data_IF_245468453003
#
_entry.id   IF_245468453003
#
_cell.length_a   1.000
_cell.length_b   1.000
_cell.length_c   1.000
_cell.angle_alpha   90.00
_cell.angle_beta   90.00
_cell.angle_gamma   90.00
#
_symmetry.space_group_name_H-M   'P 1'
#
loop_
_entity.id
_entity.type
_entity.pdbx_description
1 polymer ?
#
# COMPACT_ATOMS: atom_id res chain seq x y z
N UNK A 1 5.68 21.35 0.19
CA UNK A 1 4.94 21.87 1.26
C UNK A 1 4.53 20.85 2.38
N UNK A 2 4.54 21.60 3.36
CA UNK A 2 4.39 20.82 4.64
C UNK A 2 3.04 20.70 5.40
N UNK A 3 2.56 19.24 5.98
CA UNK A 3 1.47 19.62 6.41
C UNK A 3 1.15 18.45 7.78
N UNK A 4 0.21 19.21 8.65
CA UNK A 4 0.27 18.04 9.42
C UNK A 4 -1.09 17.72 10.22
N UNK A 5 -1.51 16.63 9.79
CA UNK A 5 -3.16 16.31 9.73
C UNK A 5 -2.98 14.76 10.58
N UNK A 6 -4.02 14.76 12.32
CA UNK A 6 -3.82 13.90 13.22
C UNK A 6 -4.49 12.40 12.37
N UNK A 7 -5.67 12.61 11.39
CA UNK A 7 -6.26 11.50 10.74
C UNK A 7 -4.92 10.96 10.04
N UNK A 8 -4.61 11.62 8.73
CA UNK A 8 -3.81 11.21 7.69
C UNK A 8 -2.45 10.49 9.11
N UNK A 9 -1.85 10.76 10.06
CA UNK A 9 -1.38 10.02 10.94
C UNK A 9 -1.80 8.65 11.36
N UNK A 10 -3.12 8.93 12.31
CA UNK A 10 -3.71 7.64 12.52
C UNK A 10 -4.34 6.91 11.03
N UNK A 11 -3.96 7.01 9.82
CA UNK A 11 -4.42 6.23 9.18
C UNK A 11 -2.83 5.67 8.46
N UNK A 12 -1.42 6.24 8.34
CA UNK A 12 -0.77 5.66 8.11
C UNK A 12 -0.06 4.65 9.34
N UNK A 13 -0.28 4.93 10.47
CA UNK A 13 0.18 3.52 11.30
C UNK A 13 -0.81 2.36 11.38
N UNK A 14 -1.98 3.05 10.97
CA UNK A 14 -2.89 1.20 10.54
C UNK A 14 -2.20 1.31 9.72
N UNK A 15 -2.04 1.41 8.66
CA UNK A 15 -1.05 1.06 7.33
C UNK A 15 -0.27 0.04 7.64
N UNK A 16 0.53 0.88 8.94
CA UNK A 16 2.23 0.55 8.85
C UNK A 16 1.94 -1.57 9.83
N UNK A 17 0.84 -0.65 10.69
CA UNK A 17 0.51 -2.43 11.24
C UNK A 17 -0.27 -3.37 10.26
N UNK A 18 -0.75 -3.66 9.36
CA UNK A 18 -1.63 -4.54 8.57
C UNK A 18 -0.69 -4.73 7.76
N UNK A 19 0.85 -3.30 7.01
CA UNK A 19 1.39 -4.02 6.33
C UNK A 19 2.78 -5.16 6.64
N UNK A 20 3.34 -4.49 7.80
CA UNK A 20 4.02 -5.32 8.58
C UNK A 20 4.05 -7.00 9.17
N UNK A 21 2.21 -6.87 8.95
CA UNK A 21 1.83 -8.45 9.65
C UNK A 21 1.88 -9.13 8.03
N UNK A 22 1.49 -8.56 6.92
CA UNK A 22 1.01 -9.16 5.78
C UNK A 22 2.57 -9.13 5.69
N UNK A 23 3.52 -8.32 4.83
CA UNK A 23 4.93 -9.04 4.70
C UNK A 23 5.76 -9.59 5.28
N UNK A 24 5.52 -9.84 6.53
CA UNK A 24 6.71 -11.16 7.02
C UNK A 24 5.71 -12.12 7.23
N UNK A 25 4.73 -12.85 6.90
CA UNK A 25 3.90 -13.63 6.26
C UNK A 25 4.73 -14.54 5.38
N UNK A 26 5.68 -16.04 6.32
CA UNK A 26 6.27 -16.32 5.10
C UNK A 26 6.00 -16.51 3.74
N UNK A 27 4.96 -17.09 3.36
CA UNK A 27 4.23 -17.57 2.17
C UNK A 27 3.81 -16.38 1.09
N UNK A 28 3.31 -15.01 1.84
CA UNK A 28 3.23 -13.83 0.87
C UNK A 28 4.96 -13.47 0.67
N UNK A 29 6.09 -13.54 1.70
CA UNK A 29 7.34 -13.20 1.48
C UNK A 29 7.65 -13.83 0.26
N UNK A 30 7.16 -15.39 0.35
CA UNK A 30 8.04 -15.77 -0.52
C UNK A 30 7.58 -14.99 -2.02
N UNK A 31 6.18 -15.13 -2.24
CA UNK A 31 5.45 -14.67 -3.40
C UNK A 31 6.33 -13.02 -4.18
N UNK A 32 6.27 -12.62 -3.24
CA UNK A 32 6.88 -11.08 -2.85
C UNK A 32 8.35 -10.98 -3.10
N UNK A 33 9.30 -11.92 -3.08
CA UNK A 33 10.74 -11.77 -3.30
C UNK A 33 10.78 -12.37 -4.82
N UNK A 34 9.89 -13.19 -5.01
CA UNK A 34 9.39 -13.66 -6.34
C UNK A 34 9.14 -12.59 -7.34
N UNK A 35 8.36 -11.58 -7.16
CA UNK A 35 7.95 -10.58 -8.04
C UNK A 35 8.86 -9.96 -8.73
N UNK A 36 8.49 -8.77 -9.44
CA UNK A 36 9.52 -8.03 -10.26
C UNK A 36 9.35 -6.17 -9.90
N UNK A 37 8.81 -6.53 -8.60
CA UNK A 37 8.40 -5.03 -7.53
C UNK A 37 10.32 -4.32 -7.77
N UNK A 38 10.11 -3.26 -8.11
CA UNK A 38 11.70 -2.18 -8.18
C UNK A 38 11.60 -2.02 -6.80
N UNK A 39 13.33 -2.18 -6.96
CA UNK A 39 13.88 -1.84 -5.03
C UNK A 39 13.13 -0.37 -4.62
N UNK A 40 13.10 0.98 -5.65
CA UNK A 40 13.06 1.47 -5.34
C UNK A 40 11.30 1.76 -4.83
N UNK A 41 10.52 1.17 -5.55
CA UNK A 41 9.25 0.90 -4.76
C UNK A 41 9.21 0.66 -3.70
N UNK A 42 10.15 -0.26 -2.93
CA UNK A 42 9.80 -0.73 -1.43
C UNK A 42 10.77 0.25 -0.73
N UNK A 43 11.34 0.78 -1.00
CA UNK A 43 11.75 2.21 -0.20
C UNK A 43 10.81 3.34 0.11
N UNK A 44 9.97 3.61 -1.19
CA UNK A 44 9.18 4.55 -0.90
C UNK A 44 8.02 4.30 -0.09
N UNK A 45 7.91 3.18 -0.25
CA UNK A 45 6.86 2.60 0.73
C UNK A 45 7.25 1.96 1.65
N UNK A 46 8.43 1.76 2.26
CA UNK A 46 8.58 1.70 3.84
C UNK A 46 8.93 3.37 4.20
N UNK A 47 9.14 4.16 3.31
CA UNK A 47 9.69 5.57 3.78
C UNK A 47 7.76 6.29 3.84
N UNK A 48 7.00 5.71 3.30
CA UNK A 48 5.59 6.00 3.70
C UNK A 48 5.25 5.35 4.80
N UNK A 49 5.39 4.36 5.25
CA UNK A 49 4.97 3.81 6.30
C UNK A 49 5.72 4.11 7.94
N UNK A 50 6.88 4.66 7.76
CA UNK A 50 7.90 4.92 8.56
C UNK A 50 7.34 6.49 8.94
N UNK A 51 6.79 7.59 7.57
CA UNK A 51 6.54 8.78 7.56
C UNK A 51 6.24 9.52 9.13
N UNK A 52 5.34 8.56 10.01
CA UNK A 52 5.22 9.56 11.07
C UNK A 52 6.09 9.82 12.25
N UNK A 53 7.93 9.25 12.09
CA UNK A 53 8.77 9.94 12.87
C UNK A 53 8.95 11.77 12.41
N UNK A 54 8.60 12.05 11.61
CA UNK A 54 8.86 13.00 11.47
C UNK A 54 8.17 14.17 11.49
N UNK A 55 6.40 13.36 11.76
CA UNK A 55 5.17 14.56 12.00
C UNK A 55 5.18 15.44 12.90
N UNK A 56 5.49 15.38 14.75
CA UNK A 56 5.94 16.48 15.28
C UNK A 56 7.06 17.35 14.85
N UNK A 57 7.74 17.22 14.22
CA UNK A 57 9.08 18.69 14.10
C UNK A 57 8.36 19.43 12.85
N UNK A 58 8.12 18.13 11.44
CA UNK A 58 8.14 19.29 9.91
C UNK A 58 6.65 18.74 9.60
N UNK A 59 6.12 17.82 9.75
CA UNK A 59 4.99 17.38 9.39
C UNK A 59 5.50 16.28 7.87
N UNK A 60 4.55 16.50 6.98
CA UNK A 60 4.43 15.65 5.84
C UNK A 60 4.59 16.35 5.02
N UNK A 61 5.50 16.39 3.86
CA UNK A 61 5.51 17.19 2.46
C UNK A 61 5.04 16.46 1.81
N UNK A 62 3.87 17.19 1.54
CA UNK A 62 2.57 16.91 0.38
C UNK A 62 3.06 16.29 -1.01
N UNK A 63 3.83 16.83 -1.56
CA UNK A 63 4.57 16.28 -3.66
C UNK A 63 5.20 15.09 -3.14
N UNK A 64 6.16 14.83 -1.93
CA UNK A 64 6.45 13.23 -1.89
C UNK A 64 5.30 12.58 -1.37
N UNK A 65 4.68 12.47 -0.38
CA UNK A 65 3.41 12.08 0.23
C UNK A 65 2.27 11.58 -1.00
N UNK A 66 1.89 12.61 -1.87
CA UNK A 66 1.44 11.75 -3.25
C UNK A 66 2.34 10.64 -3.95
N UNK A 67 3.83 11.12 -3.82
CA UNK A 67 4.62 10.30 -4.68
C UNK A 67 4.62 8.54 -4.06
N UNK A 68 4.67 8.29 -2.49
CA UNK A 68 4.82 7.73 -1.96
C UNK A 68 2.92 6.98 -1.84
N UNK A 69 2.22 7.54 -1.83
CA UNK A 69 1.05 7.37 -2.33
C UNK A 69 1.04 6.42 -3.33
N UNK A 70 1.19 7.33 -4.86
CA UNK A 70 1.23 6.34 -6.17
C UNK A 70 1.93 5.54 -5.66
N UNK A 71 3.03 5.15 -5.21
CA UNK A 71 4.13 3.81 -6.06
C UNK A 71 2.94 2.73 -4.98
N UNK A 72 2.85 3.04 -3.63
CA UNK A 72 1.86 1.88 -2.73
C UNK A 72 0.82 1.57 -3.68
N UNK A 73 0.03 2.37 -4.81
CA UNK A 73 -1.02 1.91 -5.47
C UNK A 73 -1.08 1.15 -6.41
N UNK A 74 0.51 1.29 -6.99
CA UNK A 74 0.98 0.07 -7.78
C UNK A 74 1.45 -0.79 -7.69
N UNK A 75 2.14 -1.15 -6.19
CA UNK A 75 2.40 -2.01 -5.59
C UNK A 75 0.57 -3.33 -5.17
N UNK A 76 0.07 -2.41 -4.60
CA UNK A 76 -1.50 -3.05 -4.47
C UNK A 76 -1.64 -3.99 -5.98
N UNK A 77 -1.59 -3.06 -6.86
CA UNK A 77 -2.08 -3.43 -8.06
C UNK A 77 -1.38 -4.44 -8.67
N UNK A 78 -0.14 -4.73 -8.60
CA UNK A 78 1.04 -5.70 -8.66
C UNK A 78 0.73 -7.59 -7.84
N UNK A 79 0.17 -6.51 -6.49
CA UNK A 79 0.31 -7.71 -5.50
C UNK A 79 -1.35 -8.53 -5.93
N UNK A 80 -2.17 -7.43 -6.82
CA UNK A 80 -3.59 -8.34 -6.95
C UNK A 80 -3.19 -9.19 -8.03
N UNK A 81 -3.00 -8.19 -9.15
CA UNK A 81 -2.58 -9.46 -10.56
C UNK A 81 -1.86 -10.13 -10.94
N UNK A 82 -0.74 -10.22 -10.19
CA UNK A 82 0.46 -10.83 -10.39
C UNK A 82 0.85 -12.06 -9.13
N UNK A 83 0.92 -11.71 -7.59
CA UNK A 83 0.97 -11.95 -6.59
C UNK A 83 0.33 -12.96 -6.31
N UNK A 84 -1.38 -12.44 -5.77
CA UNK A 84 -2.27 -13.45 -5.42
C UNK A 84 -2.89 -14.04 -6.63
N UNK A 85 -2.43 -13.49 -7.90
CA UNK A 85 -2.84 -14.53 -9.14
C UNK A 85 -2.20 -15.85 -9.03
N UNK A 86 -0.61 -15.84 -8.80
CA UNK A 86 0.39 -16.63 -8.88
C UNK A 86 0.30 -17.60 -7.60
N UNK A 87 -0.13 -17.27 -6.74
CA UNK A 87 -0.39 -17.85 -5.56
C UNK A 87 -1.44 -18.90 -5.43
N UNK A 88 -2.38 -18.35 -6.24
CA UNK A 88 -4.13 -19.42 -6.22
C UNK A 88 -3.26 -20.48 -8.06
N UNK A 89 -2.59 -20.03 -8.20
CA UNK A 89 -1.82 -20.97 -9.69
C UNK A 89 -1.22 -21.85 -9.38
N UNK A 90 -0.30 -22.04 -8.27
CA UNK A 90 0.76 -22.76 -7.67
C UNK A 90 0.03 -23.88 -6.44
N UNK A 91 -1.42 -23.56 -5.99
CA UNK A 91 -2.06 -24.21 -4.64
C UNK A 91 -1.66 -25.85 -5.04
N UNK A 92 -1.96 -26.38 -5.92
CA UNK A 92 -1.38 -27.90 -5.56
C UNK A 92 -0.10 -28.37 -5.82
N UNK A 93 0.92 -27.62 -6.73
CA UNK A 93 2.23 -27.83 -6.47
C UNK A 93 2.46 -27.64 -5.50
N UNK A 94 2.37 -26.18 -4.85
CA UNK A 94 2.67 -26.10 -3.70
C UNK A 94 2.51 -27.01 -2.25
N UNK A 95 1.19 -27.36 -2.33
CA UNK A 95 0.59 -28.09 -1.36
C UNK A 95 1.28 -28.88 -1.20
N UNK A 96 1.34 -30.30 -2.53
CA UNK A 96 2.26 -31.61 -2.51
C UNK A 96 3.39 -31.53 -1.92
N UNK A 97 4.38 -30.49 -1.83
CA UNK A 97 5.85 -30.54 -1.43
C UNK A 97 5.54 -29.68 0.24
N UNK A 98 4.46 -29.58 0.77
CA UNK A 98 5.10 -29.02 2.09
C UNK A 98 4.12 -30.40 3.07
N UNK A 99 4.92 -30.16 4.29
CA UNK A 99 4.13 -30.80 5.55
C UNK A 99 2.78 -30.42 6.02
N UNK A 100 1.72 -31.26 6.48
CA UNK A 100 0.65 -31.13 7.16
C UNK A 100 0.00 -29.80 7.55
N UNK A 101 0.98 -29.09 8.57
CA UNK A 101 0.81 -27.80 9.41
C UNK A 101 1.16 -26.71 8.17
N UNK A 102 2.01 -26.76 7.43
CA UNK A 102 2.27 -25.67 6.54
C UNK A 102 0.91 -25.45 5.17
N UNK A 103 0.30 -26.87 5.24
CA UNK A 103 -0.51 -26.96 3.75
C UNK A 103 -1.70 -26.23 4.61
N UNK A 104 -1.98 -26.53 6.17
CA UNK A 104 -3.05 -25.46 6.81
C UNK A 104 -2.85 -23.90 6.70
N UNK A 105 -1.44 -23.79 7.55
CA UNK A 105 -1.02 -22.49 7.19
C UNK A 105 -1.34 -21.52 5.94
N UNK A 106 -0.81 -22.53 4.77
CA UNK A 106 -0.52 -21.92 3.38
C UNK A 106 -2.14 -21.82 2.66
N UNK A 107 -2.84 -22.54 3.19
CA UNK A 107 -4.39 -22.44 2.58
C UNK A 107 -5.06 -21.22 3.45
N UNK A 108 -4.86 -21.17 4.64
CA UNK A 108 -5.47 -20.33 5.56
C UNK A 108 -4.77 -18.31 5.05
N UNK A 109 -3.72 -18.32 4.36
CA UNK A 109 -2.54 -17.55 4.02
C UNK A 109 -3.60 -17.01 2.59
N UNK A 110 -3.68 -17.85 1.47
CA UNK A 110 -4.59 -17.65 0.32
C UNK A 110 -6.25 -17.54 0.53
N UNK A 111 -6.95 -17.87 1.38
CA UNK A 111 -7.69 -17.34 1.99
C UNK A 111 -8.24 -16.34 2.32
N UNK A 112 -7.28 -15.66 3.23
CA UNK A 112 -7.26 -14.51 3.82
C UNK A 112 -6.97 -13.49 3.25
N UNK A 113 -5.93 -13.96 2.46
CA UNK A 113 -4.97 -12.42 1.44
C UNK A 113 -6.01 -11.93 0.59
N UNK A 114 -6.90 -12.09 -0.10
CA UNK A 114 -7.78 -10.91 -0.75
C UNK A 114 -8.59 -10.28 0.28
N UNK A 115 -8.83 -10.44 1.59
CA UNK A 115 -9.39 -9.67 2.91
C UNK A 115 -8.00 -9.04 2.69
N UNK A 116 -6.91 -8.81 3.35
CA UNK A 116 -5.87 -8.19 3.61
C UNK A 116 -5.41 -7.26 2.95
N UNK A 117 -5.48 -7.84 1.34
CA UNK A 117 -5.37 -6.42 0.28
C UNK A 117 -6.53 -5.69 0.25
N UNK A 118 -7.67 -6.00 0.12
CA UNK A 118 -8.83 -4.85 0.35
C UNK A 118 -8.68 -4.32 1.37
N UNK A 119 -8.04 -4.77 2.54
CA UNK A 119 -7.93 -3.60 3.81
C UNK A 119 -7.02 -2.38 3.77
N UNK A 120 -6.09 -3.03 2.60
CA UNK A 120 -4.97 -1.79 2.06
C UNK A 120 -5.97 -1.01 1.43
N UNK A 121 -6.22 -1.35 0.24
CA UNK A 121 -7.39 -0.33 -0.65
C UNK A 121 -8.17 0.75 0.05
N UNK A 122 -8.58 0.19 1.29
CA UNK A 122 -9.81 0.67 1.77
C UNK A 122 -8.70 2.18 2.93
N UNK A 123 -7.78 1.61 3.47
CA UNK A 123 -6.98 2.73 4.29
C UNK A 123 -6.21 3.83 3.11
N UNK A 124 -5.95 3.23 1.72
CA UNK A 124 -4.94 4.19 0.67
C UNK A 124 -6.10 5.12 0.00
N UNK A 125 -6.92 4.05 0.15
CA UNK A 125 -7.91 5.50 -0.63
C UNK A 125 -8.43 6.44 1.02
N UNK A 126 -8.82 6.25 1.59
CA UNK A 126 -9.15 7.18 2.24
C UNK A 126 -7.87 8.05 2.76
N UNK A 127 -7.28 7.69 2.78
CA UNK A 127 -5.75 8.20 2.84
C UNK A 127 -5.47 9.58 1.80
N UNK A 128 -5.45 8.74 0.68
CA UNK A 128 -6.02 9.84 -0.38
C UNK A 128 -6.44 11.01 -0.88
N UNK A 129 -7.92 10.52 -0.61
CA UNK A 129 -9.29 11.54 -0.48
C UNK A 129 -8.98 12.58 0.85
N UNK A 130 -8.50 12.04 2.10
CA UNK A 130 -7.77 13.11 2.93
C UNK A 130 -6.49 14.10 2.90
N UNK A 131 -5.88 13.84 2.24
CA UNK A 131 -4.90 14.72 1.76
C UNK A 131 -5.24 15.33 0.67
N UNK A 132 -6.18 15.19 -0.30
CA UNK A 132 -6.65 15.64 -1.63
C UNK A 132 -7.63 16.59 -0.96
N UNK A 133 -8.41 16.64 0.24
CA UNK A 133 -8.95 17.56 0.99
C UNK A 133 -8.36 18.76 1.48
N UNK A 134 -7.31 18.06 1.93
CA UNK A 134 -6.26 19.38 3.65
C UNK A 134 -5.65 20.03 1.98
N UNK A 135 -4.98 18.93 0.64
CA UNK A 135 -4.45 20.29 -0.58
C UNK A 135 -5.45 20.76 -1.15
N UNK A 136 -6.30 20.67 -1.35
CA UNK A 136 -7.46 22.03 -1.23
C UNK A 136 -7.92 23.22 -0.77
N UNK A 137 -8.20 22.68 0.64
CA UNK A 137 -8.39 23.86 1.60
C UNK A 137 -7.16 24.93 1.72
N UNK A 138 -5.95 23.83 1.52
CA UNK A 138 -4.71 25.00 1.50
C UNK A 138 -4.17 25.41 0.65
N UNK A 139 -4.16 25.09 -0.52
CA UNK A 139 -3.90 25.79 -1.95
C UNK A 139 -4.77 26.81 -2.65
N UNK A 140 -6.13 25.76 -2.32
CA UNK A 140 -7.34 26.18 -3.43
C UNK A 140 -7.60 25.28 -4.49
N UNK A 141 -8.56 25.84 -5.03
CA UNK A 141 -9.44 24.38 -5.86
C UNK A 141 -8.25 24.89 -7.44
N UNK A 142 -8.07 25.51 -7.88
CA UNK A 142 -7.23 25.84 -9.23
C UNK A 142 -5.51 25.54 -8.81
N UNK A 143 -4.89 25.56 -7.77
CA UNK A 143 -3.53 25.34 -7.32
C UNK A 143 -3.13 23.59 -6.50
N UNK A 144 -4.04 23.45 -6.62
CA UNK A 144 -3.96 22.11 -6.04
C UNK A 144 -2.74 21.20 -6.34
N UNK A 145 -1.80 20.99 -5.61
CA UNK A 145 -0.45 20.54 -6.36
C UNK A 145 -0.68 19.12 -7.04
N UNK A 146 -1.89 18.25 -6.89
CA UNK A 146 -2.02 17.13 -7.44
C UNK A 146 -3.04 17.23 -8.95
N UNK A 147 -2.96 18.75 -8.93
CA UNK A 147 -3.79 18.91 -10.30
C UNK A 147 -2.56 18.70 -11.62
N UNK A 148 -1.63 19.44 -11.07
CA UNK A 148 -0.42 19.45 -12.18
C UNK A 148 0.16 18.11 -12.78
N UNK A 149 0.11 16.89 -12.36
CA UNK A 149 0.65 15.75 -12.39
C UNK A 149 0.18 14.76 -12.83
N UNK A 150 0.41 13.84 -14.25
CA UNK A 150 -0.44 12.85 -14.86
C UNK A 150 -0.79 11.30 -14.15
N UNK A 151 -0.14 11.17 -12.26
CA UNK A 151 0.05 10.75 -11.49
C UNK A 151 -0.98 10.34 -10.48
N UNK A 152 -2.08 11.26 -11.11
CA UNK A 152 -3.62 11.46 -10.42
C UNK A 152 -4.48 10.38 -10.92
N UNK A 153 -4.59 10.81 -12.32
CA UNK A 153 -5.36 10.00 -12.74
C UNK A 153 -5.04 8.30 -12.72
N UNK A 154 -4.02 8.05 -12.18
CA UNK A 154 -3.44 6.39 -12.32
C UNK A 154 -3.58 6.32 -10.19
N UNK A 155 -3.37 7.02 -9.49
CA UNK A 155 -3.97 6.47 -8.21
C UNK A 155 -5.65 6.46 -8.55
N UNK A 156 -6.36 7.45 -8.86
CA UNK A 156 -7.60 7.05 -9.08
C UNK A 156 -7.91 5.58 -9.98
N UNK A 157 -7.56 5.65 -10.62
CA UNK A 157 -7.56 4.33 -11.34
C UNK A 157 -7.29 2.92 -10.58
N UNK A 158 -6.10 3.16 -9.94
CA UNK A 158 -6.00 2.15 -9.17
C UNK A 158 -6.74 1.73 -7.88
N UNK A 159 -6.72 2.69 -7.61
CA UNK A 159 -8.11 2.56 -6.22
C UNK A 159 -9.36 2.46 -6.53
N UNK A 160 -10.20 2.48 -7.68
CA UNK A 160 -11.68 2.99 -8.13
C UNK A 160 -12.05 4.44 -7.35
N UNK A 161 -11.27 4.89 -7.80
CA UNK A 161 -12.05 6.44 -6.76
C UNK A 161 -12.05 7.42 -7.90
#
# INVERSE_FOLDING_TARGET
MNFKDKAVRDMIDNLKNHYRVFVSNQFISYYLNESNIPKNDWIDIEDLIDSNKYFEGEGYDMERFYDQILTFSRFLDKLKKEVLSKMKGDVEKRLSRMSQDNKILYKMTIDNAPGNVKIFYDILTNLFMTVKKIDEKTNGPDRMMYGRHAYFKEIEKNLNV
#
